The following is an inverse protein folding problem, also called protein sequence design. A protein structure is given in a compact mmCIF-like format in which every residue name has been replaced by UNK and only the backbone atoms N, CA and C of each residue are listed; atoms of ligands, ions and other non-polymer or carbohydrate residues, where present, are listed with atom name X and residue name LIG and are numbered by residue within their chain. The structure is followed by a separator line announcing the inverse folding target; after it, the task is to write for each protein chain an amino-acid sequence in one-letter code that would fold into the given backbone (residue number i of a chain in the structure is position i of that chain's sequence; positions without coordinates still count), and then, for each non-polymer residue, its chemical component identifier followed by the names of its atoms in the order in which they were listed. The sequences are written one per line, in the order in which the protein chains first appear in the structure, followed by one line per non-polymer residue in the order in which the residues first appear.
data_IF_663121636343
#
_entry.id   IF_663121636343
#
_cell.length_a   1.000
_cell.length_b   1.000
_cell.length_c   1.000
_cell.angle_alpha   90.00
_cell.angle_beta   90.00
_cell.angle_gamma   90.00
#
_symmetry.space_group_name_H-M   'P 1'
#
loop_
_entity.id
_entity.type
_entity.pdbx_description
1 polymer ?
#
# COMPACT_ATOMS: atom_id res chain seq x y z
N UNK A 1 5.78 43.03 -4.15
CA UNK A 1 6.63 42.32 -2.94
C UNK A 1 6.61 41.13 -2.78
N UNK A 2 7.04 40.29 -3.39
CA UNK A 2 6.82 38.56 -3.73
C UNK A 2 7.61 38.08 -2.01
N UNK A 3 6.85 37.53 -1.45
CA UNK A 3 7.22 36.25 -0.41
C UNK A 3 7.70 35.30 -0.59
N UNK A 4 9.20 34.85 -1.28
CA UNK A 4 9.82 33.56 -1.08
C UNK A 4 9.75 33.41 0.15
N UNK A 5 8.88 31.89 0.72
CA UNK A 5 9.68 31.47 1.96
C UNK A 5 9.24 29.63 1.29
N UNK A 6 10.48 29.15 1.57
CA UNK A 6 10.83 28.30 2.50
C UNK A 6 9.71 26.87 2.31
N UNK A 7 10.25 25.43 2.42
CA UNK A 7 11.14 24.66 2.76
C UNK A 7 11.74 23.51 2.55
N UNK A 8 12.51 22.98 2.21
CA UNK A 8 13.40 21.48 2.37
C UNK A 8 12.54 20.45 3.34
N UNK A 9 12.43 19.06 2.42
CA UNK A 9 12.64 18.34 3.20
C UNK A 9 11.60 17.06 3.55
N UNK A 10 11.77 15.77 2.72
CA UNK A 10 10.91 14.16 3.74
C UNK A 10 9.98 13.53 2.89
N UNK A 11 10.40 12.50 2.24
CA UNK A 11 10.23 11.31 1.37
C UNK A 11 9.39 9.97 1.63
N UNK A 12 8.49 9.53 0.82
CA UNK A 12 7.84 8.08 0.69
C UNK A 12 7.66 7.79 0.04
N UNK A 13 7.57 6.26 -0.62
CA UNK A 13 7.11 5.66 -2.34
C UNK A 13 6.16 4.91 -1.83
N UNK A 14 5.36 4.37 -3.38
CA UNK A 14 4.19 3.94 -3.49
C UNK A 14 3.81 3.80 -4.52
N UNK A 15 2.62 2.56 -5.09
CA UNK A 15 1.69 2.48 -5.71
C UNK A 15 0.91 3.22 -6.03
N UNK A 16 0.27 4.08 -6.53
CA UNK A 16 -0.71 5.15 -6.90
C UNK A 16 -1.88 4.40 -7.68
N UNK A 17 -3.01 4.19 -7.41
CA UNK A 17 -3.95 3.99 -8.30
C UNK A 17 -4.77 4.87 -8.83
N UNK A 18 -4.91 5.98 -9.38
CA UNK A 18 -5.53 6.94 -9.85
C UNK A 18 -6.61 6.38 -10.23
N UNK A 19 -7.72 7.50 -10.01
CA UNK A 19 -9.21 7.27 -10.61
C UNK A 19 -9.42 8.79 -11.17
N UNK A 20 -9.43 9.40 -12.13
CA UNK A 20 -9.61 10.75 -12.79
C UNK A 20 -10.55 11.10 -14.05
N UNK A 21 -10.55 12.62 -13.74
CA UNK A 21 -10.47 13.14 -14.98
C UNK A 21 -9.45 14.11 -15.07
N UNK A 22 -8.48 13.92 -16.52
CA UNK A 22 -7.31 14.52 -16.88
C UNK A 22 -6.83 15.59 -15.57
N UNK A 23 -5.68 15.58 -15.88
CA UNK A 23 -4.24 15.97 -16.40
C UNK A 23 -3.33 14.95 -15.92
N UNK A 24 -2.28 14.48 -16.77
CA UNK A 24 -1.07 14.13 -16.46
C UNK A 24 0.25 14.37 -15.26
N UNK A 25 0.34 13.73 -14.34
CA UNK A 25 1.82 14.12 -14.19
C UNK A 25 2.39 12.98 -13.68
N UNK A 26 3.38 12.51 -14.34
CA UNK A 26 4.25 11.28 -14.92
C UNK A 26 4.84 11.31 -13.77
N UNK A 27 5.01 10.09 -12.89
CA UNK A 27 5.92 9.68 -12.02
C UNK A 27 6.13 8.17 -11.90
N UNK A 28 7.74 8.04 -11.73
CA UNK A 28 8.65 6.83 -12.33
C UNK A 28 9.71 5.99 -11.08
N UNK A 29 9.03 4.55 -11.01
CA UNK A 29 9.99 3.79 -10.22
C UNK A 29 11.10 3.40 -10.53
N UNK A 30 12.35 3.49 -10.02
CA UNK A 30 13.54 2.57 -9.76
C UNK A 30 13.81 2.68 -8.20
N UNK A 31 13.67 1.86 -7.57
CA UNK A 31 14.17 2.13 -6.13
C UNK A 31 13.62 0.95 -5.00
N UNK A 32 14.19 -0.19 -5.00
CA UNK A 32 14.49 -1.03 -4.08
C UNK A 32 13.38 -1.00 -2.42
N UNK A 33 12.63 0.07 -2.10
CA UNK A 33 12.24 -0.28 -0.91
C UNK A 33 10.92 -1.19 -0.86
N UNK A 34 11.02 -2.47 -0.15
CA UNK A 34 9.67 -3.40 -0.17
C UNK A 34 9.64 -3.87 1.38
N UNK A 35 8.01 -4.48 1.79
CA UNK A 35 8.09 -4.91 2.98
C UNK A 35 7.78 -6.59 2.57
N UNK A 36 8.66 -6.93 4.03
CA UNK A 36 8.40 -8.29 3.85
C UNK A 36 7.30 -9.15 4.22
N UNK A 37 5.95 -9.75 3.95
CA UNK A 37 4.98 -10.18 4.38
C UNK A 37 5.22 -11.28 4.79
N UNK A 38 6.45 -12.47 5.15
CA UNK A 38 7.00 -13.09 5.36
C UNK A 38 5.60 -14.12 5.01
N UNK A 39 5.47 -15.12 5.64
CA UNK A 39 4.11 -16.33 5.08
C UNK A 39 2.89 -15.78 4.62
N UNK A 40 2.48 -14.61 4.99
CA UNK A 40 1.24 -14.37 5.05
C UNK A 40 1.10 -13.87 3.48
N UNK A 41 0.18 -14.73 2.79
CA UNK A 41 0.09 -14.46 1.42
C UNK A 41 -1.50 -14.33 0.80
N UNK A 42 -1.91 -14.01 -0.22
CA UNK A 42 -3.36 -14.33 -1.12
C UNK A 42 -4.65 -13.87 -0.46
N UNK A 43 -5.17 -14.42 0.05
CA UNK A 43 -6.66 -13.84 0.61
C UNK A 43 -6.18 -13.82 2.31
N UNK A 44 -5.15 -14.46 2.98
CA UNK A 44 -4.94 -14.16 4.15
C UNK A 44 -4.40 -13.05 4.46
N UNK A 45 -3.21 -12.52 3.58
CA UNK A 45 -3.05 -10.86 3.49
C UNK A 45 -3.65 -9.76 3.03
N UNK A 46 -4.54 -10.19 2.60
CA UNK A 46 -5.89 -9.45 2.24
C UNK A 46 -7.13 -9.26 3.46
N UNK A 47 -7.40 -10.08 4.06
CA UNK A 47 -7.97 -9.91 5.24
C UNK A 47 -7.33 -9.16 5.87
N UNK A 48 -6.02 -9.41 6.65
CA UNK A 48 -5.35 -9.42 7.74
C UNK A 48 -5.24 -7.49 7.75
N UNK A 49 -4.61 -6.89 6.32
CA UNK A 49 -4.64 -5.93 5.33
C UNK A 49 -5.74 -4.70 5.69
N UNK A 50 -7.27 -5.24 5.06
CA UNK A 50 -8.15 -5.09 5.00
C UNK A 50 -8.86 -4.71 6.76
N UNK A 51 -8.71 -5.73 7.53
CA UNK A 51 -8.97 -5.34 9.39
C UNK A 51 -8.22 -4.41 9.64
N UNK A 52 -6.65 -4.56 9.19
CA UNK A 52 -6.08 -3.21 9.90
C UNK A 52 -6.43 -1.99 9.24
N UNK A 53 -6.70 -1.88 7.57
CA UNK A 53 -6.76 -0.35 7.50
C UNK A 53 -8.15 -0.22 8.17
N UNK A 54 -9.21 -0.86 8.07
CA UNK A 54 -11.29 -0.75 8.59
C UNK A 54 -10.66 -0.40 10.10
N UNK A 55 -9.90 -0.95 11.01
CA UNK A 55 -9.20 -0.03 12.55
C UNK A 55 -8.73 1.53 12.22
N UNK A 56 -7.91 1.44 11.76
CA UNK A 56 -7.81 2.84 11.56
C UNK A 56 -7.60 3.92 11.02
N UNK A 57 -8.92 3.30 9.63
CA UNK A 57 -9.96 4.58 9.17
C UNK A 57 -11.19 4.18 9.86
N UNK A 58 -12.04 4.85 10.57
CA UNK A 58 -12.90 4.28 11.18
C UNK A 58 -14.55 5.24 10.39
N UNK A 59 -15.60 4.23 10.44
CA UNK A 59 -16.74 4.69 10.05
C UNK A 59 -16.94 6.35 9.98
N UNK A 60 -16.87 6.89 11.08
CA UNK A 60 -17.37 7.90 11.58
C UNK A 60 -16.42 9.35 11.54
N UNK A 61 -15.39 9.29 10.57
CA UNK A 61 -13.73 10.09 10.69
C UNK A 61 -13.83 10.58 9.49
N UNK A 62 -13.56 11.58 9.16
CA UNK A 62 -13.32 11.63 7.56
C UNK A 62 -12.06 11.28 6.87
N UNK A 63 -11.29 11.05 7.83
CA UNK A 63 -9.72 10.79 7.62
C UNK A 63 -9.63 9.34 8.51
N UNK A 64 -8.28 8.56 8.54
CA UNK A 64 -8.13 7.38 9.29
C UNK A 64 -7.07 8.20 10.76
N UNK A 65 -7.29 7.61 11.82
CA UNK A 65 -6.39 7.42 12.75
C UNK A 65 -5.03 8.15 13.03
N UNK A 66 -4.91 9.34 13.67
CA UNK A 66 -3.72 9.71 14.16
C UNK A 66 -3.41 9.66 15.30
N UNK A 67 -2.27 9.89 15.91
CA UNK A 67 -1.87 9.72 17.34
C UNK A 67 -2.14 11.51 17.92
N UNK A 68 -1.81 11.54 19.19
CA UNK A 68 -2.12 13.15 19.70
C UNK A 68 -0.63 13.93 19.58
N UNK A 69 0.41 13.03 18.72
CA UNK A 69 1.59 13.94 18.47
C UNK A 69 1.18 13.99 16.59
N UNK A 70 -0.10 14.04 16.18
CA UNK A 70 -0.02 14.17 14.96
C UNK A 70 0.37 12.63 13.96
N UNK A 71 1.02 12.31 14.73
CA UNK A 71 1.49 10.65 13.42
C UNK A 71 0.42 9.82 13.18
N UNK A 72 0.86 9.15 11.69
CA UNK A 72 -0.03 8.04 11.72
C UNK A 72 -0.39 6.64 12.85
N UNK A 73 -1.49 6.06 13.24
CA UNK A 73 -1.55 5.08 14.29
C UNK A 73 -0.74 4.16 13.41
N UNK A 74 -0.20 3.03 13.89
CA UNK A 74 0.35 2.15 13.46
C UNK A 74 -0.33 0.94 13.81
N UNK A 75 -0.96 -0.28 12.85
CA UNK A 75 -1.18 -1.03 13.02
C UNK A 75 -0.42 -2.83 12.98
N UNK A 76 -0.37 -3.55 14.14
CA UNK A 76 0.89 -4.53 14.00
C UNK A 76 0.03 -5.98 13.07
N UNK A 77 0.34 -5.94 12.05
CA UNK A 77 -0.15 -7.43 11.21
C UNK A 77 0.86 -8.60 12.05
N UNK A 78 0.74 -9.59 12.69
CA UNK A 78 1.85 -11.02 13.34
C UNK A 78 2.33 -11.63 11.57
N UNK A 79 3.20 -11.89 11.49
CA UNK A 79 4.14 -12.31 9.91
C UNK A 79 5.62 -12.92 10.57
N UNK A 80 5.81 -14.17 9.73
CA UNK A 80 7.26 -15.23 9.96
C UNK A 80 8.02 -14.81 8.62
N UNK A 81 9.58 -15.00 9.03
CA UNK A 81 10.43 -15.04 8.09
C UNK A 81 11.68 -15.42 9.13
N UNK A 82 12.24 -15.53 7.80
CA UNK A 82 13.74 -16.38 8.13
C UNK A 82 14.80 -15.61 8.33
N UNK A 83 15.80 -15.72 9.39
CA UNK A 83 17.33 -15.48 9.66
C UNK A 83 17.91 -15.81 9.12
N UNK A 84 18.95 -16.24 8.50
CA UNK A 84 19.88 -17.60 7.98
C UNK A 84 19.01 -18.79 8.34
N UNK A 85 18.99 -19.24 9.41
CA UNK A 85 18.41 -20.68 9.64
C UNK A 85 17.95 -21.03 10.94
N UNK A 86 17.05 -19.52 11.33
CA UNK A 86 15.80 -19.57 12.25
C UNK A 86 14.82 -19.04 11.50
N UNK A 87 13.91 -19.70 12.00
CA UNK A 87 12.05 -18.61 11.63
C UNK A 87 11.94 -18.17 12.62
N UNK A 88 11.42 -16.66 12.68
CA UNK A 88 11.52 -15.59 13.67
C UNK A 88 10.08 -14.79 13.30
N UNK A 89 9.54 -14.60 14.50
CA UNK A 89 7.82 -14.05 14.53
C UNK A 89 8.74 -12.60 15.14
N UNK A 90 7.82 -11.43 13.83
CA UNK A 90 7.93 -10.35 13.89
C UNK A 90 6.25 -9.84 13.41
N UNK A 91 6.01 -8.59 12.99
CA UNK A 91 5.29 -7.70 12.20
C UNK A 91 5.39 -6.84 11.31
N UNK A 92 4.82 -7.51 10.38
CA UNK A 92 4.23 -6.14 9.22
C UNK A 92 3.35 -5.04 9.75
N UNK A 93 4.28 -3.96 9.90
CA UNK A 93 3.23 -2.49 10.37
C UNK A 93 2.87 -1.85 9.25
N UNK A 94 1.42 -1.57 9.56
CA UNK A 94 0.37 -0.67 8.74
C UNK A 94 0.32 0.51 9.18
N UNK A 95 0.29 1.36 8.22
CA UNK A 95 0.29 2.77 8.70
C UNK A 95 -0.40 3.62 7.73
N UNK A 96 -1.26 4.73 8.27
CA UNK A 96 -1.88 5.37 6.85
C UNK A 96 -1.70 6.68 6.87
N UNK A 97 -0.58 7.36 5.78
CA UNK A 97 0.19 8.51 6.07
C UNK A 97 -0.72 9.32 5.53
N UNK A 98 -1.85 9.29 4.85
CA UNK A 98 -2.58 10.62 4.54
C UNK A 98 -4.02 10.19 4.36
N UNK A 99 -5.01 10.56 4.09
CA UNK A 99 -6.49 10.08 4.29
C UNK A 99 -7.41 10.92 3.72
N UNK A 100 -8.25 11.06 2.78
CA UNK A 100 -9.53 11.87 3.33
C UNK A 100 -10.65 10.85 1.96
N UNK A 101 -11.99 10.81 3.04
CA UNK A 101 -12.92 9.86 2.21
C UNK A 101 -14.34 10.70 2.55
N UNK A 102 -14.32 11.84 3.33
CA UNK A 102 -15.65 12.68 3.77
C UNK A 102 -16.36 11.80 4.90
N UNK A 103 -18.29 11.68 4.54
CA UNK A 103 -18.48 10.70 5.49
C UNK A 103 -18.90 9.96 4.47
N UNK A 104 -18.01 9.33 3.46
CA UNK A 104 -19.04 8.05 2.94
C UNK A 104 -17.87 6.79 2.95
N UNK A 105 -19.08 6.12 3.92
CA UNK A 105 -18.53 4.81 4.45
C UNK A 105 -18.19 4.01 3.20
N UNK A 106 -18.46 3.68 1.45
CA UNK A 106 -18.91 3.54 0.52
C UNK A 106 -17.17 3.39 -0.13
N UNK A 107 -16.95 4.71 0.22
CA UNK A 107 -15.74 4.97 -0.35
C UNK A 107 -14.77 4.90 0.29
N UNK A 108 -14.82 4.73 1.47
CA UNK A 108 -13.97 4.13 2.25
C UNK A 108 -13.10 2.94 2.46
N UNK A 109 -14.62 1.95 2.19
CA UNK A 109 -14.39 0.76 1.72
C UNK A 109 -14.06 0.79 0.90
N UNK A 110 -13.99 0.80 -0.25
CA UNK A 110 -13.64 1.34 -1.83
C UNK A 110 -11.97 1.03 -1.64
N UNK A 111 -11.73 2.44 -1.36
CA UNK A 111 -10.01 2.48 -0.68
C UNK A 111 -9.28 1.46 -0.26
N UNK A 112 -9.68 0.78 1.07
CA UNK A 112 -9.28 -0.35 2.04
C UNK A 112 -9.26 -1.47 1.18
N UNK A 113 -10.27 -1.73 0.64
CA UNK A 113 -10.16 -2.72 -0.41
C UNK A 113 -9.46 -2.82 -1.82
N UNK A 114 -9.40 -1.99 -1.95
CA UNK A 114 -8.21 -1.80 -3.39
C UNK A 114 -7.18 -1.77 -2.54
N UNK A 115 -6.44 -0.85 -1.73
CA UNK A 115 -4.95 -1.55 -1.56
C UNK A 115 -5.22 -2.85 -0.89
N UNK A 116 -5.80 -3.17 0.04
CA UNK A 116 -5.67 -4.73 0.27
C UNK A 116 -5.40 -5.54 -0.93
N UNK A 117 -5.88 -5.49 -1.42
CA UNK A 117 -6.47 -6.57 -2.83
C UNK A 117 -5.53 -5.65 -4.08
N UNK A 118 -4.40 -4.98 -3.52
CA UNK A 118 -2.79 -4.22 -4.77
C UNK A 118 -2.13 -5.22 -3.62
N UNK A 119 -1.80 -5.33 -2.57
CA UNK A 119 -0.58 -5.93 -1.77
C UNK A 119 -1.36 -7.23 -1.86
N UNK A 120 -2.71 -8.02 -1.88
CA UNK A 120 -2.75 -9.65 -2.13
C UNK A 120 -2.15 -10.07 -3.46
N UNK A 121 -2.43 -8.80 -4.50
CA UNK A 121 -1.82 -9.15 -5.99
C UNK A 121 -0.45 -9.15 -6.15
N UNK A 122 0.04 -8.19 -5.45
CA UNK A 122 1.65 -8.24 -4.96
C UNK A 122 2.12 -9.63 -4.50
N UNK A 123 1.63 -10.41 -3.28
CA UNK A 123 1.75 -10.86 -2.79
C UNK A 123 1.40 -12.30 -3.65
N UNK A 124 0.75 -12.52 -4.51
CA UNK A 124 0.78 -13.60 -5.45
C UNK A 124 1.49 -14.08 -6.49
N UNK A 125 2.31 -12.61 -7.21
CA UNK A 125 3.21 -12.48 -8.50
C UNK A 125 4.18 -13.69 -8.15
N UNK A 126 4.73 -14.50 -8.78
CA UNK A 126 5.83 -15.34 -8.28
C UNK A 126 6.99 -14.60 -8.67
N UNK A 127 6.99 -13.56 -9.02
CA UNK A 127 8.32 -12.60 -9.00
C UNK A 127 8.66 -11.75 -7.89
N UNK A 128 7.92 -11.61 -7.15
CA UNK A 128 8.33 -11.41 -5.65
C UNK A 128 8.43 -12.57 -4.54
N UNK A 129 7.81 -13.63 -4.52
CA UNK A 129 8.28 -14.55 -3.55
C UNK A 129 9.59 -15.57 -3.91
N UNK A 130 9.77 -15.81 -2.79
CA UNK A 130 11.29 -16.84 -3.35
C UNK A 130 11.32 -17.61 -2.26
N UNK A 131 11.92 -18.92 -2.33
CA UNK A 131 11.69 -20.48 -1.39
C UNK A 131 13.03 -19.81 -0.64
N UNK A 132 12.69 -19.43 0.66
CA UNK A 132 13.44 -19.96 1.66
C UNK A 132 13.34 -21.01 2.69
N UNK A 133 14.66 -21.58 2.90
CA UNK A 133 15.23 -22.85 3.65
C UNK A 133 16.14 -22.82 5.19
N UNK A 134 15.17 -22.78 6.20
CA UNK A 134 15.48 -22.78 7.83
C UNK A 134 15.43 -24.13 7.93
N UNK A 135 16.18 -24.57 9.29
CA UNK A 135 16.54 -25.40 10.38
C UNK A 135 17.76 -26.24 9.71
N UNK A 136 18.58 -26.86 10.76
CA UNK A 136 20.11 -26.98 10.84
C UNK A 136 20.11 -28.42 10.30
N UNK A 137 19.56 -29.40 11.36
CA UNK A 137 19.13 -30.73 10.70
C UNK A 137 18.34 -31.38 10.25
N UNK A 138 17.14 -30.67 9.95
CA UNK A 138 15.93 -30.70 8.88
C UNK A 138 15.84 -29.61 8.72
N UNK A 139 15.82 -29.51 7.29
CA UNK A 139 15.81 -28.35 6.52
C UNK A 139 14.06 -27.96 5.88
N UNK A 140 13.31 -27.16 6.07
CA UNK A 140 12.37 -26.75 5.82
C UNK A 140 12.35 -25.51 5.26
N UNK A 141 11.18 -26.11 4.31
CA UNK A 141 10.97 -24.75 2.96
C UNK A 141 9.79 -23.86 3.62
N UNK A 142 10.02 -22.60 3.15
CA UNK A 142 8.60 -21.76 3.44
C UNK A 142 8.72 -20.56 2.21
N UNK A 143 7.97 -20.06 1.80
CA UNK A 143 7.90 -19.21 0.69
C UNK A 143 7.48 -17.67 1.60
N UNK A 144 8.54 -17.16 1.30
CA UNK A 144 8.50 -15.59 1.55
C UNK A 144 8.19 -14.56 0.19
N UNK A 145 7.67 -13.48 0.65
CA UNK A 145 7.12 -12.44 -0.53
C UNK A 145 7.53 -11.43 -0.04
N UNK A 146 7.87 -10.65 -0.88
CA UNK A 146 7.36 -8.91 -0.77
C UNK A 146 6.67 -7.86 -1.17
N UNK A 147 6.16 -6.71 -1.05
CA UNK A 147 5.39 -6.35 -1.44
C UNK A 147 5.61 -4.57 -1.36
N UNK A 148 5.23 -3.39 -1.90
CA UNK A 148 5.50 -2.12 -2.06
C UNK A 148 5.03 -1.74 -0.60
N UNK A 149 6.30 -0.98 -0.28
CA UNK A 149 6.15 -0.16 1.26
C UNK A 149 4.34 0.44 1.30
N UNK A 150 4.57 1.44 0.15
CA UNK A 150 3.26 2.20 0.72
C UNK A 150 2.25 1.52 -1.19
N UNK A 151 0.75 1.94 -0.63
CA UNK A 151 -0.13 1.88 -1.97
C UNK A 151 -1.32 2.38 -1.37
N UNK A 152 -1.40 3.52 -2.64
CA UNK A 152 -1.99 4.66 -2.75
C UNK A 152 -3.51 4.69 -3.44
N UNK A 153 -4.17 4.94 -3.09
CA UNK A 153 -5.52 5.30 -4.00
C UNK A 153 -6.22 6.87 -3.77
N UNK A 154 -6.43 7.58 -5.53
CA UNK A 154 -6.93 8.75 -5.24
C UNK A 154 -8.06 8.37 -6.32
N UNK A 155 -8.93 9.28 -5.33
CA UNK A 155 -10.31 8.88 -6.38
C UNK A 155 -10.80 10.73 -7.25
N UNK A 156 -10.42 11.76 -6.32
CA UNK A 156 -10.54 13.40 -6.68
C UNK A 156 -8.93 13.86 -6.46
N UNK A 157 -8.59 14.26 -7.17
CA UNK A 157 -7.38 14.96 -6.99
C UNK A 157 -7.43 16.39 -5.84
N UNK A 158 -7.00 15.57 -4.93
CA UNK A 158 -6.86 17.02 -3.81
C UNK A 158 -7.84 16.63 -2.68
N UNK A 159 -9.22 15.77 -3.12
CA UNK A 159 -10.32 15.65 -2.15
C UNK A 159 -10.58 14.53 -1.82
N UNK A 160 -10.47 13.40 -2.48
CA UNK A 160 -10.06 11.95 -2.07
C UNK A 160 -9.40 10.81 -2.45
N UNK A 161 -8.88 10.33 -1.02
CA UNK A 161 -7.07 9.69 -1.16
C UNK A 161 -7.48 8.94 0.01
N UNK A 162 -5.99 7.87 -0.02
CA UNK A 162 -5.68 6.93 0.68
C UNK A 162 -4.20 6.47 0.70
N UNK A 163 -3.61 6.91 1.91
CA UNK A 163 -1.98 6.40 0.99
C UNK A 163 -1.75 5.28 2.42
N UNK A 164 -1.45 4.18 2.20
CA UNK A 164 -1.18 3.32 3.58
C UNK A 164 0.39 2.97 3.26
N UNK A 165 1.02 2.66 4.06
CA UNK A 165 2.44 2.61 4.27
C UNK A 165 2.37 1.03 5.16
N UNK A 166 3.35 0.47 4.26
CA UNK A 166 4.09 -1.26 4.96
C UNK A 166 5.40 -0.96 5.47
N UNK A 167 5.29 -1.90 6.69
CA UNK A 167 6.74 -1.56 7.29
C UNK A 167 7.35 -2.94 7.63
N UNK A 168 8.35 -3.45 7.65
CA UNK A 168 9.05 -4.88 8.24
C UNK A 168 10.13 -4.37 8.83
N UNK A 169 10.35 -5.04 10.28
CA UNK A 169 11.49 -5.11 11.00
C UNK A 169 12.56 -6.19 10.74
N UNK A 170 12.01 -7.31 9.94
CA UNK A 170 12.70 -8.03 9.39
C UNK A 170 13.54 -7.53 8.36
N UNK A 171 14.63 -7.52 7.74
CA UNK A 171 15.73 -7.96 7.25
C UNK A 171 15.03 -7.96 5.36
N UNK A 172 15.40 -7.19 5.04
CA UNK A 172 15.11 -6.75 3.35
C UNK A 172 15.14 -7.80 2.63
N UNK A 173 15.03 -8.76 2.25
CA UNK A 173 15.39 -9.90 1.95
C UNK A 173 14.85 -10.05 0.35
N UNK A 174 16.11 -10.03 -0.39
CA UNK A 174 15.83 -10.06 -2.16
C UNK A 174 14.67 -9.26 -2.42
N UNK A 175 15.44 -8.06 -3.07
CA UNK A 175 14.28 -7.31 -3.35
C UNK A 175 13.89 -7.91 -5.52
N UNK A 176 12.72 -7.99 -5.56
CA UNK A 176 12.85 -8.83 -6.97
C UNK A 176 11.61 -7.77 -7.39
N UNK A 177 10.93 -7.31 -6.54
CA UNK A 177 9.31 -6.86 -6.84
C UNK A 177 9.29 -5.40 -7.54
N UNK A 178 9.73 -5.09 -8.77
CA UNK A 178 10.08 -4.31 -9.69
C UNK A 178 8.63 -3.89 -9.58
N UNK A 179 8.06 -2.69 -9.47
CA UNK A 179 6.54 -2.49 -9.63
C UNK A 179 5.72 -2.49 -10.82
N UNK A 180 6.74 -2.47 -12.13
CA UNK A 180 6.72 -2.93 -13.38
C UNK A 180 5.81 -4.05 -13.74
N UNK A 181 6.41 -5.21 -12.95
CA UNK A 181 5.82 -6.17 -12.60
C UNK A 181 4.47 -6.61 -12.33
N UNK A 182 4.40 -5.99 -11.06
CA UNK A 182 3.03 -5.82 -10.56
C UNK A 182 1.87 -5.22 -10.82
N UNK A 183 2.40 -3.99 -11.68
CA UNK A 183 1.54 -3.05 -11.97
C UNK A 183 0.14 -3.79 -12.75
N UNK A 184 0.45 -4.21 -13.84
CA UNK A 184 -0.53 -5.07 -14.70
C UNK A 184 -1.79 -5.89 -14.09
N UNK A 185 -1.10 -6.45 -12.81
CA UNK A 185 -2.02 -7.66 -12.32
C UNK A 185 -2.90 -6.34 -11.49
N UNK A 186 -2.06 -5.07 -11.29
CA UNK A 186 -3.20 -4.62 -9.94
C UNK A 186 -4.18 -3.58 -11.03
N UNK A 187 -3.49 -3.46 -11.95
CA UNK A 187 -4.37 -2.17 -12.98
C UNK A 187 -5.19 -3.01 -13.14
N UNK A 188 -5.65 -4.42 -13.46
CA UNK A 188 -6.77 -5.57 -13.95
C UNK A 188 -7.31 -5.32 -12.89
N UNK A 189 -7.34 -5.85 -11.58
CA UNK A 189 -7.95 -6.08 -10.24
C UNK A 189 -8.36 -4.33 -10.17
N UNK A 190 -7.88 -3.58 -10.57
CA UNK A 190 -8.88 -1.90 -10.49
C UNK A 190 -9.77 -2.18 -11.38
N UNK A 191 -9.84 -2.14 -12.52
CA UNK A 191 -10.88 -2.31 -13.26
C UNK A 191 -12.08 -2.51 -13.25
N UNK A 192 -11.94 -4.17 -12.33
CA UNK A 192 -13.22 -4.74 -12.00
C UNK A 192 -13.66 -3.68 -10.91
N UNK A 193 -13.18 -3.02 -9.90
CA UNK A 193 -13.82 -2.16 -9.13
C UNK A 193 -14.31 -0.66 -9.52
N UNK A 194 -14.09 -0.55 -11.06
CA UNK A 194 -14.54 1.44 -11.25
C UNK A 194 -16.12 1.23 -11.34
N UNK A 195 -17.12 0.43 -11.59
CA UNK A 195 -18.13 0.45 -11.29
C UNK A 195 -18.93 0.94 -10.10
N UNK A 196 -17.83 -0.11 -9.26
CA UNK A 196 -18.24 0.53 -7.47
C UNK A 196 -17.95 1.59 -7.34
N UNK A 197 -16.49 2.39 -7.46
CA UNK A 197 -16.22 4.09 -7.22
C UNK A 197 -17.19 4.58 -8.12
N UNK A 198 -17.19 4.42 -9.57
CA UNK A 198 -18.88 5.22 -10.00
C UNK A 198 -20.30 5.38 -9.22
N UNK A 199 -20.55 4.32 -8.18
CA UNK A 199 -21.85 3.88 -7.70
C UNK A 199 -21.25 5.04 -6.21
N UNK A 200 -20.11 4.30 -5.59
CA UNK A 200 -19.50 5.15 -4.43
C UNK A 200 -19.86 7.08 -4.60
N UNK A 201 -19.28 7.14 -5.77
CA UNK A 201 -19.26 8.82 -6.53
C UNK A 201 -20.19 9.45 -6.63
N UNK A 202 -21.86 9.05 -6.75
CA UNK A 202 -23.30 9.36 -7.45
C UNK A 202 -22.92 9.26 -9.08
N UNK A 203 -22.55 8.27 -9.55
CA UNK A 203 -22.88 7.79 -10.87
C UNK A 203 -21.53 9.41 -11.96
N UNK A 204 -20.64 9.38 -10.93
CA UNK A 204 -19.55 10.10 -11.67
C UNK A 204 -18.46 9.16 -12.32
N UNK A 205 -17.91 9.64 -13.43
CA UNK A 205 -17.21 9.28 -14.69
C UNK A 205 -15.72 8.41 -13.71
N UNK A 206 -15.25 7.63 -13.74
CA UNK A 206 -13.85 7.01 -13.27
C UNK A 206 -13.07 6.28 -13.69
N UNK A 207 -12.08 7.31 -14.27
CA UNK A 207 -10.73 6.09 -15.13
C UNK A 207 -9.71 5.97 -14.70
N UNK A 208 -9.10 5.18 -14.79
CA UNK A 208 -7.92 4.04 -14.06
C UNK A 208 -6.75 4.82 -14.43
N UNK A 209 -5.63 4.74 -13.66
CA UNK A 209 -3.79 5.29 -13.99
C UNK A 209 -3.32 4.55 -12.37
N UNK A 210 -2.51 3.45 -12.74
CA UNK A 210 -1.96 3.29 -12.03
C UNK A 210 -0.51 3.44 -12.21
N UNK A 211 -0.10 4.20 -11.32
CA UNK A 211 1.35 4.66 -11.57
C UNK A 211 2.58 3.96 -10.58
N UNK A 212 3.74 3.98 -10.58
CA UNK A 212 5.03 3.21 -9.65
C UNK A 212 5.64 4.40 -9.38
N UNK A 213 5.68 4.97 -8.27
CA UNK A 213 6.46 5.99 -7.96
C UNK A 213 7.80 6.23 -6.95
N UNK A 214 9.23 6.80 -7.66
CA UNK A 214 10.05 6.66 -7.45
C UNK A 214 10.51 8.01 -6.85
N UNK A 215 11.03 8.20 -5.43
CA UNK A 215 11.92 9.03 -4.62
C UNK A 215 11.54 10.27 -5.63
N UNK A 216 10.48 10.77 -5.23
CA UNK A 216 9.90 12.34 -5.75
C UNK A 216 8.55 12.86 -4.27
N UNK A 217 9.33 13.47 -4.03
CA UNK A 217 8.21 14.39 -2.78
C UNK A 217 7.12 14.36 -3.25
N UNK A 218 6.13 14.28 -2.42
CA UNK A 218 4.83 14.31 -2.56
C UNK A 218 4.51 16.12 -3.16
N UNK A 219 3.92 16.22 -3.85
CA UNK A 219 3.00 17.68 -4.25
C UNK A 219 2.67 18.46 -3.28
N UNK A 220 3.44 19.31 -2.92
CA UNK A 220 3.62 21.01 -1.78
C UNK A 220 2.26 21.15 -2.16
N UNK A 221 1.10 21.49 -1.70
CA UNK A 221 0.32 22.54 -1.24
C UNK A 221 0.71 23.67 -1.06
#
# INVERSE_FOLDING_TARGET
MKLSGWVSALAAFGTIVFAKPLRPETVSTDGTDVANVGDLVGSALYGSVYQALDWLCPLSEQQCKYDDAHKPVVYKIPVRYVDGTTLMDDSLEVGVLYSHYGTNDALRRLFIGTIAGAVQKASEHKGNCHLETYGVALKYNIVICTINNFVGVVVRDGVDYMVAEFKTNGKDCCNTNECSSVRPIVEDSVKDLLPEYKSALGGEDVSEETNCLANTAPPKR
#
